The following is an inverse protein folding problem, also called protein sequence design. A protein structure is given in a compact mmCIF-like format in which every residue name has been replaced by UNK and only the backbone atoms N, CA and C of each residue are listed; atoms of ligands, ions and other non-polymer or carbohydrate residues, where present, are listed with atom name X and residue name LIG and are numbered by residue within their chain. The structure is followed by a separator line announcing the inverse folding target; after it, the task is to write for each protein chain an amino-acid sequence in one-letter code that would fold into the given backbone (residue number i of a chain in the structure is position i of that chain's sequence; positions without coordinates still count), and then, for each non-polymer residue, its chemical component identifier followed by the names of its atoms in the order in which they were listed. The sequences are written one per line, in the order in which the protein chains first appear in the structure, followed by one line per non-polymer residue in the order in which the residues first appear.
data_IF_365358356903
#
_entry.id   IF_365358356903
#
_cell.length_a   1.000
_cell.length_b   1.000
_cell.length_c   1.000
_cell.angle_alpha   90.00
_cell.angle_beta   90.00
_cell.angle_gamma   90.00
#
_symmetry.space_group_name_H-M   'P 1'
#
loop_
_entity.id
_entity.type
_entity.pdbx_description
1 polymer ?
#
# COMPACT_ATOMS: atom_id res chain seq x y z
N UNK A 1 7.82 -12.57 -13.60
CA UNK A 1 8.46 -12.95 -12.97
C UNK A 1 8.74 -12.84 -11.48
N UNK A 2 9.44 -11.93 -10.81
CA UNK A 2 9.44 -11.32 -9.42
C UNK A 2 8.12 -10.48 -8.90
N UNK A 3 7.32 -10.46 -9.46
CA UNK A 3 5.74 -9.35 -8.62
C UNK A 3 4.93 -11.28 -8.65
N UNK A 4 4.77 -12.33 -9.50
CA UNK A 4 4.04 -13.33 -9.40
C UNK A 4 4.90 -14.22 -8.33
N UNK A 5 5.91 -14.13 -8.21
CA UNK A 5 6.62 -15.22 -6.94
C UNK A 5 6.14 -14.23 -5.59
N UNK A 6 5.91 -12.91 -5.83
CA UNK A 6 5.81 -12.31 -4.50
C UNK A 6 4.11 -12.09 -4.20
N UNK A 7 3.36 -12.31 -5.36
CA UNK A 7 1.75 -12.58 -4.94
C UNK A 7 1.66 -14.48 -4.28
N UNK A 8 2.04 -15.08 -4.85
CA UNK A 8 2.42 -16.66 -4.49
C UNK A 8 2.58 -16.64 -2.16
N UNK A 9 3.16 -15.19 -2.13
CA UNK A 9 3.42 -15.66 -0.37
C UNK A 9 2.35 -14.72 0.16
N UNK A 10 1.13 -14.04 -0.87
CA UNK A 10 0.11 -13.00 -0.01
C UNK A 10 -0.47 -14.08 0.80
N UNK A 11 -0.84 -15.34 0.14
CA UNK A 11 -2.12 -16.09 1.13
C UNK A 11 -1.28 -16.23 2.19
N UNK A 12 -0.30 -17.28 2.15
CA UNK A 12 0.55 -17.04 3.81
C UNK A 12 1.15 -16.14 4.90
N UNK A 13 1.01 -14.80 4.46
CA UNK A 13 1.29 -13.64 4.81
C UNK A 13 -0.35 -13.13 5.59
N UNK A 14 -1.18 -13.34 4.85
CA UNK A 14 -2.99 -13.43 5.29
C UNK A 14 -3.12 -14.44 5.90
N UNK A 15 -2.63 -15.84 6.75
CA UNK A 15 -3.14 -16.66 7.12
C UNK A 15 -2.47 -16.50 8.85
N UNK A 16 -1.56 -15.37 8.81
CA UNK A 16 -0.71 -14.97 9.72
C UNK A 16 -1.92 -13.89 10.44
N UNK A 17 -3.31 -13.48 10.12
CA UNK A 17 -4.31 -12.74 10.45
C UNK A 17 -3.73 -11.30 10.74
N UNK A 18 -3.00 -10.42 10.08
CA UNK A 18 -2.67 -8.98 10.39
C UNK A 18 -4.11 -8.47 10.55
N UNK A 19 -3.64 -7.10 11.47
CA UNK A 19 -4.70 -6.71 11.85
C UNK A 19 -4.69 -5.64 10.77
N UNK A 20 -3.36 -5.01 9.89
CA UNK A 20 -3.54 -4.09 9.11
C UNK A 20 -2.02 -4.83 8.35
N UNK A 21 -2.42 -4.77 6.77
CA UNK A 21 -1.58 -5.34 5.77
C UNK A 21 -0.97 -4.25 4.35
N UNK A 22 0.02 -4.26 4.39
CA UNK A 22 0.51 -2.78 3.46
C UNK A 22 1.80 -3.46 2.61
N UNK A 23 1.26 -2.93 1.18
CA UNK A 23 1.88 -3.38 0.05
C UNK A 23 2.30 -2.07 -0.84
N UNK A 24 3.65 -2.02 -0.97
CA UNK A 24 3.94 -0.86 -1.61
C UNK A 24 5.53 -1.11 -1.96
N UNK A 25 5.84 -0.32 -3.41
CA UNK A 25 7.08 -0.27 -3.66
C UNK A 25 8.56 1.22 -2.43
N UNK A 26 9.32 1.26 -2.19
CA UNK A 26 9.90 2.59 -1.68
C UNK A 26 9.81 3.42 -2.87
N UNK A 27 10.53 2.69 -4.08
CA UNK A 27 10.68 4.01 -5.52
C UNK A 27 10.04 2.96 -6.64
N UNK A 28 9.54 3.55 -7.91
CA UNK A 28 9.48 3.52 -9.12
C UNK A 28 11.49 3.47 -9.46
N UNK A 29 11.55 2.22 -10.39
CA UNK A 29 12.36 1.40 -11.46
C UNK A 29 12.05 1.14 -12.66
N UNK A 30 11.07 2.21 -13.31
CA UNK A 30 11.08 2.02 -15.03
C UNK A 30 12.08 1.01 -15.68
N UNK A 31 11.57 0.32 -16.26
CA UNK A 31 12.72 -0.68 -17.63
C UNK A 31 12.79 0.36 -18.59
N UNK A 32 12.80 1.44 -18.79
CA UNK A 32 13.16 1.84 -19.98
C UNK A 32 14.07 2.99 -19.26
N UNK A 33 14.12 3.31 -17.96
CA UNK A 33 14.68 4.33 -17.65
C UNK A 33 16.30 3.27 -17.15
N UNK A 34 16.02 2.14 -16.94
CA UNK A 34 17.27 1.39 -15.79
C UNK A 34 17.50 2.26 -14.39
N UNK A 35 16.70 3.04 -14.27
CA UNK A 35 17.24 3.89 -13.34
C UNK A 35 15.94 3.98 -12.33
N UNK A 36 16.31 4.28 -11.08
CA UNK A 36 15.09 5.21 -10.06
C UNK A 36 14.35 6.41 -10.99
N UNK A 37 12.91 6.27 -10.54
CA UNK A 37 11.86 6.95 -11.69
C UNK A 37 11.25 8.24 -10.37
N UNK A 38 10.90 9.12 -10.86
CA UNK A 38 10.22 9.85 -9.54
C UNK A 38 8.70 9.78 -9.99
N UNK A 39 8.07 8.29 -10.69
CA UNK A 39 6.79 8.11 -10.66
C UNK A 39 6.75 7.87 -9.39
N UNK A 40 4.96 7.87 -8.88
CA UNK A 40 4.17 7.56 -7.95
C UNK A 40 4.47 5.71 -7.37
N UNK A 41 4.82 5.21 -6.61
CA UNK A 41 4.01 3.86 -6.89
C UNK A 41 2.77 3.34 -6.23
N UNK A 42 2.50 2.40 -6.53
CA UNK A 42 1.18 1.83 -5.63
C UNK A 42 1.45 1.66 -4.57
N UNK A 43 0.21 1.98 -3.95
CA UNK A 43 -0.02 1.46 -1.91
C UNK A 43 -1.27 0.64 -2.35
N UNK A 44 -1.28 0.14 -1.48
CA UNK A 44 -2.38 -0.81 -1.03
C UNK A 44 -2.14 -0.86 0.69
N UNK A 45 -3.63 -0.51 1.70
CA UNK A 45 -3.70 -0.82 2.70
C UNK A 45 -4.67 -1.52 2.89
N UNK A 46 -5.00 -2.57 4.04
CA UNK A 46 -5.90 -3.05 4.24
C UNK A 46 -5.72 -3.33 5.89
N UNK A 47 -7.20 -3.31 6.41
CA UNK A 47 -7.43 -3.40 7.44
C UNK A 47 -9.08 -3.75 7.80
N UNK A 48 -9.49 -4.21 8.90
CA UNK A 48 -10.87 -4.32 9.18
C UNK A 48 -11.36 -2.35 9.13
N UNK A 49 -10.53 -1.57 9.28
CA UNK A 49 -11.10 -0.68 9.47
C UNK A 49 -10.58 0.37 8.40
N UNK A 50 -9.78 0.21 7.26
CA UNK A 50 -9.87 0.86 5.98
C UNK A 50 -11.11 0.99 5.13
N UNK A 51 -11.96 1.66 4.98
CA UNK A 51 -12.94 2.25 4.02
C UNK A 51 -12.33 1.61 3.42
N UNK A 52 -13.57 0.58 2.10
CA UNK A 52 -13.28 -0.13 0.73
C UNK A 52 -13.19 0.91 -0.13
N UNK A 53 -12.51 1.51 -1.09
CA UNK A 53 -12.92 2.24 -2.60
C UNK A 53 -13.54 0.85 -3.48
N UNK A 54 -13.38 1.85 -4.83
CA UNK A 54 -13.98 0.88 -5.95
C UNK A 54 -12.90 0.39 -6.89
N UNK A 55 -11.45 0.56 -6.39
CA UNK A 55 -10.81 -0.52 -6.82
C UNK A 55 -10.63 -1.77 -6.74
N UNK A 56 -10.33 -2.47 -8.09
CA UNK A 56 -10.17 -4.16 -7.87
C UNK A 56 -8.82 -4.74 -7.92
N UNK A 57 -8.05 -4.22 -8.42
CA UNK A 57 -6.85 -4.37 -9.14
C UNK A 57 -5.42 -3.34 -8.16
N UNK A 58 -4.16 -4.08 -8.04
CA UNK A 58 -3.07 -3.66 -7.51
C UNK A 58 -2.51 -3.18 -8.97
N UNK A 59 -2.20 -2.35 -9.05
CA UNK A 59 -1.16 -1.54 -10.74
C UNK A 59 -1.15 -0.22 -10.62
N UNK A 60 -0.53 0.43 -11.09
CA UNK A 60 -0.48 2.08 -11.22
C UNK A 60 -1.85 2.72 -11.37
N UNK A 61 -2.29 2.75 -12.42
CA UNK A 61 -3.59 2.81 -13.19
C UNK A 61 -4.26 2.50 -11.86
N UNK A 62 -4.70 1.38 -12.03
CA UNK A 62 -5.89 1.15 -10.67
C UNK A 62 -6.04 1.81 -9.39
N UNK A 63 -4.86 1.64 -9.09
CA UNK A 63 -4.19 2.40 -7.38
C UNK A 63 -4.19 4.11 -7.67
N UNK A 64 -4.08 4.68 -9.04
CA UNK A 64 -4.57 6.06 -9.45
C UNK A 64 -6.24 6.50 -9.15
N UNK A 65 -6.72 5.46 -9.17
CA UNK A 65 -8.67 5.82 -8.70
C UNK A 65 -8.61 5.43 -7.73
N UNK A 66 -7.61 5.40 -6.39
CA UNK A 66 -8.13 4.72 -5.01
C UNK A 66 -8.29 5.99 -4.02
N UNK A 67 -8.59 5.28 -3.12
CA UNK A 67 -9.22 6.49 -1.97
C UNK A 67 -8.20 6.95 -1.31
N UNK A 68 -6.55 6.44 -1.71
CA UNK A 68 -5.48 7.25 -0.67
C UNK A 68 -5.37 8.56 -1.10
N UNK A 69 -5.09 8.41 -2.67
CA UNK A 69 -4.81 9.49 -3.41
C UNK A 69 -3.53 9.21 -3.93
N UNK A 70 -2.34 10.69 -3.70
CA UNK A 70 -1.02 10.81 -4.03
C UNK A 70 -0.65 11.34 -2.95
N UNK A 71 0.01 10.93 -1.89
CA UNK A 71 0.26 11.52 -0.72
C UNK A 71 2.09 11.22 -0.64
N UNK A 72 2.80 12.05 0.31
CA UNK A 72 4.18 11.79 0.31
C UNK A 72 4.24 9.98 0.96
N UNK A 73 5.18 9.90 0.75
CA UNK A 73 5.29 8.44 1.20
C UNK A 73 5.57 7.96 2.92
N UNK A 74 6.20 8.92 3.97
CA UNK A 74 6.05 9.25 5.71
C UNK A 74 4.76 9.57 5.78
N UNK A 75 3.65 9.64 5.44
CA UNK A 75 2.75 9.76 5.48
C UNK A 75 1.46 9.05 5.76
N UNK A 76 2.03 7.47 5.07
CA UNK A 76 1.32 5.93 5.21
C UNK A 76 1.53 5.48 6.60
N UNK A 77 2.92 6.15 7.20
CA UNK A 77 2.86 5.24 8.81
C UNK A 77 1.79 5.84 9.70
N UNK A 78 1.66 6.89 10.03
CA UNK A 78 0.42 7.28 10.41
C UNK A 78 -1.06 6.45 10.20
N UNK A 79 -1.05 6.67 8.76
CA UNK A 79 -2.41 5.94 8.80
C UNK A 79 -2.36 4.61 8.94
N UNK A 80 -1.12 3.62 8.77
CA UNK A 80 -1.12 2.42 9.45
C UNK A 80 -1.58 2.36 10.63
N UNK A 81 -0.91 3.21 11.82
CA UNK A 81 -0.92 3.05 12.99
C UNK A 81 -2.62 3.74 13.36
N UNK A 82 -3.23 3.96 12.48
CA UNK A 82 -4.23 4.58 13.03
C UNK A 82 -5.42 3.11 12.04
N UNK A 83 -5.02 2.68 11.46
CA UNK A 83 -5.94 1.43 10.95
C UNK A 83 -5.59 0.07 12.33
N UNK A 84 -4.51 0.62 12.63
CA UNK A 84 -4.21 -0.55 13.90
C UNK A 84 -4.53 -0.66 15.32
N UNK A 85 -5.09 0.48 15.22
CA UNK A 85 -5.85 1.66 16.58
C UNK A 85 -4.40 1.71 17.32
N UNK A 86 -3.59 2.19 16.91
CA UNK A 86 -2.25 2.21 17.93
C UNK A 86 -1.49 3.86 17.32
N UNK A 87 -2.86 4.94 16.83
CA UNK A 87 -2.14 5.81 16.46
C UNK A 87 -2.52 6.68 17.85
N UNK A 88 -1.72 7.63 18.66
CA UNK A 88 -2.12 8.21 19.68
C UNK A 88 -2.47 9.45 19.20
N UNK A 89 -4.26 10.20 19.91
CA UNK A 89 -4.61 10.82 19.68
C UNK A 89 -3.62 12.48 19.77
N UNK A 90 -3.84 13.45 19.26
CA UNK A 90 -2.88 14.46 19.72
C UNK A 90 -3.74 15.31 20.17
N UNK A 91 -4.11 15.99 20.95
CA UNK A 91 -5.15 16.75 21.71
C UNK A 91 -6.60 16.13 22.04
N UNK A 92 -7.53 17.08 22.61
CA UNK A 92 -9.24 16.58 23.17
C UNK A 92 -9.43 15.15 23.28
#
# INVERSE_FOLDING_TARGET
EALERFDGFVPAIRDLRPDVLVVTGDHATPSILAAHGWQPVPVLLWSRYCGADGVSAFTERACGGGSLGVLPAHHLMPLVMANALRLTKFGA
#
